data_IF_267634073958
#
_entry.id   IF_267634073958
#
_cell.length_a   1.000
_cell.length_b   1.000
_cell.length_c   1.000
_cell.angle_alpha   90.00
_cell.angle_beta   90.00
_cell.angle_gamma   90.00
#
_symmetry.space_group_name_H-M   'P 1'
#
loop_
_entity.id
_entity.type
_entity.pdbx_description
1 polymer ?
#
# COMPACT_ATOMS: atom_id res chain seq x y z
N UNK A 1 -47.21 58.34 21.93
CA UNK A 1 -46.58 58.02 22.98
C UNK A 1 -45.78 56.54 22.38
N UNK A 2 -44.77 57.00 21.24
CA UNK A 2 -43.71 57.83 21.42
C UNK A 2 -43.11 57.49 22.25
N UNK A 3 -41.39 56.81 22.50
CA UNK A 3 -40.32 56.57 21.33
C UNK A 3 -39.54 55.14 21.62
N UNK A 4 -38.35 55.18 21.42
CA UNK A 4 -37.48 54.93 20.23
C UNK A 4 -36.78 53.65 19.82
N UNK A 5 -36.62 53.90 18.57
CA UNK A 5 -35.20 52.91 17.96
C UNK A 5 -34.17 53.34 18.43
N UNK A 6 -32.97 52.67 18.38
CA UNK A 6 -31.63 52.71 18.67
C UNK A 6 -30.63 51.75 17.76
N UNK A 7 -29.93 52.61 17.16
CA UNK A 7 -28.98 52.16 15.95
C UNK A 7 -27.66 52.32 16.20
N UNK A 8 -26.82 51.25 16.21
CA UNK A 8 -25.44 51.57 16.35
C UNK A 8 -24.43 52.50 15.28
N UNK A 9 -23.72 53.50 15.61
CA UNK A 9 -22.94 54.12 14.52
C UNK A 9 -21.84 53.52 14.09
N UNK A 10 -21.27 53.98 12.81
CA UNK A 10 -19.85 53.27 12.05
C UNK A 10 -19.32 54.53 12.42
N UNK A 11 -18.07 54.24 12.74
CA UNK A 11 -16.85 55.06 12.84
C UNK A 11 -15.84 54.94 11.58
N UNK A 12 -16.09 55.40 10.81
CA UNK A 12 -14.94 55.72 9.72
C UNK A 12 -13.67 55.95 10.16
N UNK A 13 -12.42 55.31 9.97
CA UNK A 13 -11.39 56.08 10.56
C UNK A 13 -10.29 55.14 9.22
N UNK A 14 -9.96 56.37 8.00
CA UNK A 14 -9.03 56.41 7.32
C UNK A 14 -7.84 56.04 7.41
N UNK A 15 -6.92 55.36 7.00
CA UNK A 15 -5.26 55.57 6.86
C UNK A 15 -5.29 55.17 5.49
N UNK A 16 -3.89 56.49 5.48
CA UNK A 16 -3.27 56.69 3.92
C UNK A 16 -1.87 55.77 4.00
N UNK A 17 -1.92 55.25 2.58
CA UNK A 17 -0.54 54.75 2.89
C UNK A 17 0.62 55.53 2.71
N UNK A 18 1.80 54.77 3.18
CA UNK A 18 3.16 55.64 3.33
C UNK A 18 4.10 55.27 2.16
N UNK A 19 4.78 55.63 1.11
CA UNK A 19 5.81 55.59 0.47
C UNK A 19 7.03 55.48 0.69
N UNK A 20 7.62 54.69 0.35
CA UNK A 20 9.36 54.18 1.09
C UNK A 20 9.37 53.98 -0.95
N UNK A 21 11.06 54.44 -1.21
CA UNK A 21 11.62 54.88 -2.04
C UNK A 21 13.23 54.04 -2.20
N UNK A 22 13.49 53.02 -2.74
CA UNK A 22 14.91 52.92 -3.33
C UNK A 22 15.35 51.63 -3.02
N UNK A 23 15.54 50.43 -3.06
CA UNK A 23 17.15 49.54 -3.48
C UNK A 23 17.09 48.76 -4.93
N UNK A 24 17.75 48.88 -5.88
CA UNK A 24 18.44 48.45 -6.89
C UNK A 24 18.51 47.21 -6.59
N UNK A 25 17.77 46.73 -8.10
CA UNK A 25 18.21 45.24 -8.41
C UNK A 25 19.25 45.28 -9.64
N UNK A 26 20.60 44.87 -9.56
CA UNK A 26 21.75 44.40 -10.82
C UNK A 26 20.89 43.65 -11.34
N UNK A 27 21.33 44.11 -12.79
CA UNK A 27 21.43 43.25 -13.92
C UNK A 27 22.29 42.16 -13.67
N UNK A 28 21.55 40.61 -13.98
CA UNK A 28 22.95 39.85 -13.58
C UNK A 28 22.52 38.87 -15.53
N UNK A 29 22.91 39.10 -16.21
CA UNK A 29 23.05 37.60 -17.67
C UNK A 29 23.51 36.73 -17.12
N UNK A 30 22.53 35.72 -17.31
CA UNK A 30 23.58 34.79 -17.13
C UNK A 30 22.61 33.51 -18.24
N UNK A 31 23.27 32.97 -19.43
CA UNK A 31 23.21 31.66 -20.24
C UNK A 31 22.82 30.71 -19.58
N UNK A 32 21.96 29.97 -20.02
CA UNK A 32 22.34 28.72 -20.07
C UNK A 32 20.61 27.41 -20.71
N UNK A 33 21.09 27.28 -22.14
CA UNK A 33 20.71 25.87 -22.33
C UNK A 33 19.53 25.29 -22.28
N UNK A 34 18.94 25.23 -23.96
CA UNK A 34 18.14 24.66 -24.39
C UNK A 34 17.80 22.96 -24.06
N UNK A 35 16.91 22.34 -23.33
CA UNK A 35 16.47 21.20 -22.86
C UNK A 35 14.86 20.58 -23.70
N UNK A 36 15.19 20.10 -24.95
CA UNK A 36 13.76 19.06 -25.50
C UNK A 36 13.30 18.16 -25.07
N UNK A 37 12.11 18.80 -24.30
CA UNK A 37 11.44 17.85 -23.56
C UNK A 37 10.23 16.89 -24.39
N UNK A 38 10.77 15.72 -24.04
CA UNK A 38 9.64 14.87 -25.07
C UNK A 38 8.28 15.13 -24.14
N UNK A 39 7.44 14.18 -24.82
CA UNK A 39 5.84 14.61 -24.74
C UNK A 39 5.60 13.49 -23.31
N UNK A 40 4.75 14.08 -22.51
CA UNK A 40 4.46 13.36 -21.74
C UNK A 40 3.00 12.83 -22.20
N UNK A 41 2.60 11.69 -22.07
CA UNK A 41 1.26 11.43 -22.48
C UNK A 41 0.45 11.65 -21.40
N UNK A 42 -0.58 12.24 -21.58
CA UNK A 42 -1.44 13.07 -20.10
C UNK A 42 -2.76 12.17 -20.18
N UNK A 43 -2.95 11.54 -19.23
CA UNK A 43 -3.67 10.74 -18.69
C UNK A 43 -4.98 11.55 -17.96
N UNK A 44 -5.58 11.61 -18.60
CA UNK A 44 -6.99 12.42 -18.42
C UNK A 44 -8.01 11.60 -17.26
N UNK A 45 -7.62 12.38 -15.65
CA UNK A 45 -8.16 12.18 -15.21
C UNK A 45 -9.73 12.65 -15.33
N UNK A 46 -10.60 11.92 -15.30
CA UNK A 46 -12.08 12.47 -14.91
C UNK A 46 -12.10 12.73 -13.90
N UNK A 47 -12.43 14.20 -13.82
CA UNK A 47 -13.08 15.26 -13.13
C UNK A 47 -14.38 15.03 -13.28
N UNK A 48 -15.48 14.43 -12.53
CA UNK A 48 -16.71 14.16 -12.56
C UNK A 48 -17.63 15.24 -11.37
N UNK A 49 -17.61 16.31 -12.22
CA UNK A 49 -19.12 17.56 -12.03
C UNK A 49 -20.12 16.99 -11.87
N UNK A 50 -20.82 17.54 -10.59
CA UNK A 50 -21.91 17.18 -10.34
C UNK A 50 -22.66 18.35 -10.55
N UNK A 51 -23.26 19.08 -11.63
CA UNK A 51 -24.57 19.79 -11.50
C UNK A 51 -25.75 19.33 -10.78
N UNK A 52 -26.24 20.03 -9.92
CA UNK A 52 -27.76 19.99 -9.35
C UNK A 52 -28.99 20.87 -10.09
N UNK A 53 -29.94 20.80 -10.13
CA UNK A 53 -31.54 21.17 -10.88
C UNK A 53 -31.21 21.14 -12.49
N UNK A 54 -32.12 20.98 -13.19
CA UNK A 54 -34.02 21.22 -12.91
C UNK A 54 -34.61 21.06 -13.57
N UNK A 55 -35.76 20.33 -13.86
CA UNK A 55 -36.99 19.93 -14.73
C UNK A 55 -37.09 21.13 -16.21
N UNK A 56 -37.43 20.51 -17.27
CA UNK A 56 -38.70 20.35 -18.21
C UNK A 56 -38.49 20.30 -19.57
N UNK A 57 -38.81 19.42 -20.54
CA UNK A 57 -39.52 19.54 -21.81
C UNK A 57 -38.35 19.13 -22.91
N UNK A 58 -39.27 19.01 -24.03
CA UNK A 58 -38.33 18.13 -25.15
C UNK A 58 -38.63 18.82 -26.41
N UNK A 59 -37.34 18.27 -27.12
CA UNK A 59 -37.19 19.10 -28.59
C UNK A 59 -36.09 17.83 -28.85
N UNK A 60 -36.81 17.18 -30.05
CA UNK A 60 -35.72 16.72 -31.31
C UNK A 60 -36.26 17.47 -32.89
N UNK A 61 -34.89 17.55 -33.77
CA UNK A 61 -33.48 17.45 -34.02
C UNK A 61 -32.99 18.47 -34.88
N UNK A 62 -31.77 18.93 -34.55
CA UNK A 62 -31.16 19.81 -36.07
C UNK A 62 -30.15 19.07 -35.93
N UNK A 63 -29.99 18.74 -37.27
CA UNK A 63 -28.48 18.16 -38.19
C UNK A 63 -27.66 19.20 -38.01
N UNK A 64 -26.34 19.04 -38.12
CA UNK A 64 -25.49 19.89 -38.51
C UNK A 64 -24.20 19.00 -38.43
N UNK A 65 -24.19 18.94 -39.67
CA UNK A 65 -22.83 18.76 -40.82
C UNK A 65 -21.24 19.25 -40.17
N UNK A 66 -20.57 18.38 -40.59
CA UNK A 66 -19.14 18.96 -41.68
C UNK A 66 -17.98 18.93 -40.40
N UNK A 67 -17.27 18.25 -40.56
CA UNK A 67 -15.79 18.15 -39.45
C UNK A 67 -15.00 17.63 -40.15
N UNK A 68 -14.70 17.29 -41.68
CA UNK A 68 -13.75 16.38 -42.39
C UNK A 68 -12.58 16.20 -41.78
N UNK A 69 -12.09 15.20 -41.44
CA UNK A 69 -10.15 15.18 -41.63
C UNK A 69 -10.18 14.11 -42.77
N UNK A 70 -10.31 14.52 -43.88
CA UNK A 70 -9.45 14.08 -45.08
C UNK A 70 -8.20 13.82 -45.07
N UNK A 71 -7.11 12.89 -45.10
CA UNK A 71 -5.67 13.06 -45.39
C UNK A 71 -4.87 11.77 -45.09
N UNK A 72 -4.82 10.81 -46.42
CA UNK A 72 -3.36 10.47 -46.81
C UNK A 72 -2.75 9.43 -45.65
N UNK A 73 -2.44 8.04 -46.37
CA UNK A 73 -2.00 7.50 -47.76
C UNK A 73 -0.78 7.06 -47.18
N UNK A 74 0.08 6.19 -47.62
CA UNK A 74 -0.03 4.84 -48.21
C UNK A 74 1.00 3.78 -47.73
N UNK A 75 1.08 2.75 -48.60
CA UNK A 75 1.92 1.75 -48.81
C UNK A 75 1.62 0.30 -48.03
N UNK A 76 1.17 -0.54 -48.75
CA UNK A 76 1.60 -1.57 -50.16
C UNK A 76 2.70 -2.05 -49.61
N UNK A 77 2.39 -3.43 -48.44
CA UNK A 77 3.31 -4.57 -48.08
C UNK A 77 2.45 -5.88 -48.51
N UNK A 78 1.86 -5.89 -49.68
CA UNK A 78 1.39 -7.44 -49.89
C UNK A 78 2.69 -8.28 -50.23
N UNK A 79 2.41 -9.28 -49.35
CA UNK A 79 3.33 -10.36 -49.12
C UNK A 79 2.82 -12.12 -48.85
N UNK A 80 2.42 -12.61 -49.23
CA UNK A 80 2.91 -14.14 -49.06
C UNK A 80 1.92 -14.72 -48.28
N UNK A 81 0.56 -15.35 -48.62
CA UNK A 81 0.16 -16.35 -48.42
C UNK A 81 1.13 -17.63 -48.37
N UNK A 82 1.52 -18.05 -47.30
CA UNK A 82 1.83 -19.70 -47.17
C UNK A 82 1.36 -20.25 -46.16
N UNK A 83 0.30 -21.26 -46.10
CA UNK A 83 -0.26 -21.96 -44.60
C UNK A 83 1.07 -22.97 -44.58
N UNK A 84 2.74 -22.93 -43.88
CA UNK A 84 3.04 -23.84 -43.32
C UNK A 84 2.73 -24.00 -42.14
N UNK A 85 2.17 -25.32 -41.91
CA UNK A 85 2.61 -26.11 -40.90
C UNK A 85 2.80 -25.63 -39.37
N UNK A 86 1.95 -25.88 -38.57
CA UNK A 86 2.45 -25.24 -36.69
C UNK A 86 3.48 -26.68 -36.50
N UNK A 87 4.48 -26.76 -37.08
CA UNK A 87 5.37 -27.47 -36.17
C UNK A 87 5.81 -27.21 -35.00
N UNK A 88 5.57 -28.15 -34.44
CA UNK A 88 6.11 -28.18 -32.93
C UNK A 88 7.61 -27.85 -32.69
N UNK A 89 7.99 -26.21 -32.97
CA UNK A 89 8.98 -25.52 -32.63
C UNK A 89 9.32 -25.78 -31.14
N UNK A 90 9.67 -27.03 -30.86
CA UNK A 90 10.45 -26.98 -29.39
C UNK A 90 11.40 -25.90 -29.26
N UNK A 91 11.11 -24.44 -28.66
CA UNK A 91 12.07 -23.54 -28.13
C UNK A 91 12.84 -24.20 -26.80
N UNK A 92 14.15 -25.25 -27.33
CA UNK A 92 15.20 -24.69 -26.86
C UNK A 92 15.75 -23.70 -26.18
N UNK A 93 15.11 -23.22 -25.52
CA UNK A 93 15.03 -21.96 -24.99
C UNK A 93 16.67 -22.20 -23.94
N UNK A 94 17.68 -21.29 -24.82
CA UNK A 94 18.90 -21.57 -24.30
C UNK A 94 18.78 -21.41 -22.71
N UNK A 95 19.24 -22.53 -21.80
CA UNK A 95 19.84 -22.66 -20.47
C UNK A 95 20.59 -21.47 -20.14
N UNK A 96 20.46 -20.97 -19.44
CA UNK A 96 21.33 -20.15 -18.92
C UNK A 96 21.16 -20.58 -17.62
N UNK A 97 21.96 -22.03 -17.29
CA UNK A 97 22.00 -22.49 -16.25
C UNK A 97 22.84 -22.09 -14.90
N UNK A 98 23.08 -20.93 -14.82
CA UNK A 98 24.21 -20.13 -14.38
C UNK A 98 24.07 -19.36 -13.48
N UNK A 99 22.35 -19.08 -13.10
CA UNK A 99 21.79 -18.37 -12.12
C UNK A 99 21.71 -19.04 -11.11
N UNK A 100 22.59 -18.53 -9.78
CA UNK A 100 22.43 -18.85 -8.79
C UNK A 100 22.13 -19.89 -7.73
N UNK A 101 22.17 -20.92 -7.21
CA UNK A 101 21.32 -21.95 -5.98
C UNK A 101 20.88 -21.04 -5.18
N UNK A 102 20.78 -19.33 -5.52
CA UNK A 102 20.01 -18.73 -4.19
C UNK A 102 18.91 -19.54 -4.00
N UNK A 103 18.05 -19.43 -2.50
CA UNK A 103 17.14 -20.31 -2.08
C UNK A 103 15.45 -19.31 -2.46
N UNK A 104 14.43 -19.45 -2.56
CA UNK A 104 13.54 -18.64 -2.80
C UNK A 104 13.84 -18.09 -2.28
N UNK A 105 13.25 -16.60 -2.05
CA UNK A 105 12.79 -15.79 -0.80
C UNK A 105 11.30 -16.34 -0.10
N UNK A 106 11.49 -16.23 1.28
CA UNK A 106 10.79 -16.76 1.82
C UNK A 106 9.36 -16.51 1.66
N UNK A 107 8.20 -17.35 1.87
CA UNK A 107 6.81 -16.76 1.39
C UNK A 107 6.13 -15.63 3.10
N UNK A 108 5.83 -14.54 2.75
CA UNK A 108 5.74 -13.64 3.64
C UNK A 108 4.68 -14.19 4.85
N UNK A 109 4.76 -14.16 6.23
CA UNK A 109 3.84 -14.78 7.06
C UNK A 109 3.31 -14.12 7.75
N UNK A 110 3.74 -12.77 7.72
CA UNK A 110 2.83 -11.85 9.02
C UNK A 110 3.21 -10.22 8.24
N UNK A 111 2.55 -9.83 8.46
CA UNK A 111 2.36 -8.16 8.27
C UNK A 111 2.10 -6.99 9.33
N UNK A 112 2.45 -5.59 9.32
CA UNK A 112 2.14 -4.90 10.31
C UNK A 112 0.51 -3.94 9.36
N UNK A 113 -0.27 -3.35 10.06
CA UNK A 113 -1.45 -3.18 10.00
C UNK A 113 -1.83 -1.81 10.72
N UNK A 114 -2.76 -1.03 10.29
CA UNK A 114 -3.26 -0.30 10.98
C UNK A 114 -5.02 -0.89 10.97
N UNK A 115 -5.53 -0.84 11.80
CA UNK A 115 -6.82 -1.47 11.68
C UNK A 115 -8.29 -0.55 11.62
N UNK A 116 -8.19 -1.07 10.86
CA UNK A 116 -9.43 0.27 10.18
C UNK A 116 -11.60 -0.42 11.06
N UNK A 117 -11.49 -1.85 11.45
CA UNK A 117 -12.54 -2.30 11.93
C UNK A 117 -12.99 -1.66 12.62
N UNK A 118 -12.51 -0.86 13.66
CA UNK A 118 -12.69 -0.33 14.86
C UNK A 118 -13.42 1.08 14.62
N UNK A 119 -13.50 1.22 13.24
CA UNK A 119 -14.70 2.76 12.94
C UNK A 119 -16.11 2.12 12.25
N UNK A 120 -17.19 1.72 13.24
CA UNK A 120 -18.10 1.06 13.02
C UNK A 120 -19.21 1.67 11.71
N UNK A 121 -18.65 3.06 11.44
CA UNK A 121 -19.35 3.80 10.41
C UNK A 121 -18.70 3.39 9.25
N UNK A 122 -17.06 2.75 8.75
CA UNK A 122 -17.02 2.56 8.31
C UNK A 122 -17.20 1.07 7.76
N UNK A 123 -17.20 0.33 8.64
CA UNK A 123 -17.12 -1.23 8.20
C UNK A 123 -18.96 -1.48 7.72
N UNK A 124 -20.14 -0.47 8.37
CA UNK A 124 -21.12 -0.48 8.07
C UNK A 124 -21.34 -0.04 6.26
N UNK A 125 -20.88 0.83 6.09
CA UNK A 125 -20.60 1.67 4.89
C UNK A 125 -19.93 0.45 3.61
N UNK A 126 -18.74 -0.12 4.40
CA UNK A 126 -18.37 -0.91 3.32
C UNK A 126 -19.30 -2.54 3.04
N UNK A 127 -19.98 -2.44 4.28
CA UNK A 127 -20.93 -3.93 4.39
C UNK A 127 -22.41 -3.57 3.29
N UNK A 128 -22.64 -2.15 3.47
CA UNK A 128 -23.56 -2.14 2.58
C UNK A 128 -23.28 -1.74 1.05
N UNK A 129 -22.06 -1.31 0.63
CA UNK A 129 -21.43 -0.98 -0.61
C UNK A 129 -21.09 -2.61 -1.16
N UNK A 130 -20.71 -3.73 -0.49
CA UNK A 130 -20.39 -4.77 -0.79
C UNK A 130 -21.75 -5.81 -0.88
N UNK A 131 -22.60 -5.40 -0.34
CA UNK A 131 -24.45 -6.07 -0.16
C UNK A 131 -25.17 -5.36 -1.52
N UNK A 132 -24.51 -4.62 -1.70
CA UNK A 132 -25.21 -3.39 -3.26
C UNK A 132 -24.56 -4.05 -4.03
N UNK A 133 -23.29 -4.52 -4.28
CA UNK A 133 -22.84 -4.82 -5.51
C UNK A 133 -23.24 -6.54 -5.89
N UNK A 134 -22.77 -7.19 -4.41
CA UNK A 134 -23.90 -8.64 -4.75
C UNK A 134 -25.42 -8.55 -5.27
N UNK A 135 -25.73 -7.69 -5.04
CA UNK A 135 -27.45 -7.21 -5.22
C UNK A 135 -27.67 -7.25 -6.79
N UNK A 136 -26.59 -6.52 -7.33
CA UNK A 136 -26.63 -5.74 -8.66
C UNK A 136 -27.13 -6.40 -9.70
N UNK A 137 -28.00 -5.99 -10.31
CA UNK A 137 -28.60 -7.00 -11.87
C UNK A 137 -28.25 -6.35 -12.97
N UNK A 138 -27.87 -6.40 -14.22
CA UNK A 138 -27.79 -7.72 -14.30
C UNK A 138 -25.93 -8.12 -13.21
N UNK A 139 -25.90 -9.12 -13.25
CA UNK A 139 -24.48 -9.62 -11.83
C UNK A 139 -23.56 -8.99 -12.05
N UNK A 140 -22.42 -8.80 -11.64
CA UNK A 140 -21.27 -8.06 -12.16
C UNK A 140 -20.51 -10.03 -12.22
N UNK A 141 -19.74 -8.94 -13.61
CA UNK A 141 -18.87 -10.22 -14.42
C UNK A 141 -17.42 -10.71 -13.37
N UNK A 142 -17.57 -11.72 -12.75
CA UNK A 142 -16.73 -12.09 -11.99
C UNK A 142 -16.64 -12.07 -10.23
N UNK A 143 -17.99 -11.34 -9.88
CA UNK A 143 -18.23 -10.90 -8.52
C UNK A 143 -18.87 -12.03 -7.69
N UNK A 144 -18.49 -12.53 -6.97
CA UNK A 144 -19.25 -13.38 -5.70
C UNK A 144 -18.70 -13.00 -4.62
N UNK A 145 -19.73 -14.06 -3.90
CA UNK A 145 -19.58 -12.99 -2.09
C UNK A 145 -17.99 -13.95 -1.52
N UNK A 146 -17.79 -15.15 -1.78
CA UNK A 146 -16.14 -15.59 -1.40
C UNK A 146 -14.93 -15.08 -1.93
N UNK A 147 -15.09 -13.74 -2.60
CA UNK A 147 -14.20 -12.68 -2.98
C UNK A 147 -14.11 -11.02 -1.60
N UNK A 148 -15.26 -11.20 -1.40
CA UNK A 148 -15.77 -9.83 -0.08
C UNK A 148 -14.68 -10.20 0.90
N UNK A 149 -13.92 -8.99 1.29
CA UNK A 149 -13.47 -8.74 2.43
C UNK A 149 -14.80 -8.57 3.26
N UNK A 150 -14.77 -9.39 4.47
CA UNK A 150 -15.27 -9.43 5.99
C UNK A 150 -14.93 -7.78 6.11
N UNK A 151 -15.67 -6.82 6.37
CA UNK A 151 -15.47 -5.00 7.24
C UNK A 151 -14.85 -5.61 8.32
N UNK A 152 -15.10 -6.75 9.44
CA UNK A 152 -14.01 -6.58 10.41
C UNK A 152 -12.53 -6.67 10.33
N UNK A 153 -12.48 -7.14 9.08
CA UNK A 153 -11.07 -7.59 9.08
C UNK A 153 -10.37 -5.83 7.88
N UNK A 154 -10.72 -5.17 8.11
CA UNK A 154 -10.52 -4.11 7.04
C UNK A 154 -9.30 -3.37 8.09
N UNK A 155 -8.30 -2.99 7.01
CA UNK A 155 -7.02 -2.68 7.56
C UNK A 155 -6.16 -1.58 6.45
N UNK A 156 -5.73 -1.01 7.06
CA UNK A 156 -4.16 -0.32 5.70
C UNK A 156 -2.65 -1.10 6.18
N UNK A 157 -2.85 -1.94 4.93
CA UNK A 157 -1.06 -2.65 5.23
C UNK A 157 0.26 -1.69 5.20
N UNK A 158 0.96 -1.79 6.07
CA UNK A 158 2.27 -0.76 6.22
C UNK A 158 3.58 -1.66 6.00
N UNK A 159 3.41 -3.30 5.75
CA UNK A 159 4.71 -4.08 5.52
C UNK A 159 4.11 -5.43 5.25
N UNK A 160 4.70 -6.38 4.84
CA UNK A 160 4.51 -7.96 4.98
C UNK A 160 6.13 -8.30 5.01
N UNK A 161 6.40 -9.08 5.68
CA UNK A 161 7.52 -9.93 6.31
C UNK A 161 7.31 -10.89 6.18
N UNK A 162 8.80 -12.04 6.33
CA UNK A 162 8.53 -13.65 6.94
C UNK A 162 9.20 -13.55 8.02
N UNK A 163 8.72 -13.79 9.46
CA UNK A 163 9.17 -14.11 10.75
C UNK A 163 9.06 -15.66 11.03
N UNK A 164 10.42 -15.77 11.16
CA UNK A 164 10.52 -17.59 11.80
C UNK A 164 10.19 -17.66 12.99
N UNK A 165 9.69 -18.95 13.40
CA UNK A 165 9.19 -19.26 14.79
C UNK A 165 10.11 -19.24 15.67
N UNK A 166 9.90 -18.96 16.81
CA UNK A 166 10.58 -18.88 18.09
C UNK A 166 11.12 -20.46 18.25
N UNK A 167 12.68 -20.85 17.92
CA UNK A 167 13.13 -22.24 18.33
C UNK A 167 12.74 -21.76 19.79
N UNK A 168 11.51 -22.89 20.18
CA UNK A 168 10.66 -23.68 21.26
C UNK A 168 12.33 -24.21 22.06
N UNK A 169 12.27 -24.07 23.55
CA UNK A 169 13.22 -24.13 24.66
C UNK A 169 13.39 -25.79 23.72
N UNK A 170 15.24 -25.77 22.92
CA UNK A 170 15.26 -27.11 22.58
C UNK A 170 14.85 -28.25 23.51
N UNK A 171 14.00 -29.10 22.91
CA UNK A 171 13.52 -30.09 23.76
C UNK A 171 14.67 -30.98 24.66
N UNK A 172 15.03 -30.34 26.07
CA UNK A 172 16.36 -30.65 26.40
C UNK A 172 16.51 -31.79 26.25
N UNK A 173 17.26 -32.30 25.60
CA UNK A 173 17.63 -33.69 25.45
C UNK A 173 17.83 -35.25 26.56
N UNK A 174 16.57 -35.26 26.97
CA UNK A 174 15.93 -35.66 28.00
C UNK A 174 16.97 -37.07 27.85
N UNK A 175 17.76 -36.99 28.92
CA UNK A 175 18.83 -38.31 28.37
C UNK A 175 18.29 -39.45 27.92
N UNK A 176 18.61 -40.00 26.63
CA UNK A 176 18.35 -41.23 26.14
C UNK A 176 19.61 -41.91 26.84
N UNK A 177 19.72 -42.34 28.03
CA UNK A 177 19.79 -43.46 28.92
C UNK A 177 19.57 -44.77 28.63
N UNK A 178 19.98 -44.67 26.84
CA UNK A 178 19.97 -46.04 26.60
C UNK A 178 21.14 -46.81 26.76
N UNK A 179 20.54 -48.14 27.82
CA UNK A 179 20.92 -49.41 28.42
C UNK A 179 21.29 -49.81 26.89
N UNK A 180 22.94 -49.88 26.99
CA UNK A 180 23.16 -51.02 25.48
C UNK A 180 22.80 -52.28 26.53
N UNK A 181 21.95 -53.30 25.66
CA UNK A 181 22.30 -54.67 25.78
C UNK A 181 23.02 -54.98 24.78
N UNK A 182 24.39 -55.70 25.50
CA UNK A 182 25.71 -55.80 24.20
C UNK A 182 25.16 -56.83 23.39
N UNK A 183 26.15 -56.65 22.18
CA UNK A 183 27.16 -57.86 21.35
C UNK A 183 28.33 -57.59 21.24
N UNK A 184 29.34 -58.60 21.41
CA UNK A 184 30.98 -58.76 21.02
C UNK A 184 30.65 -59.07 19.59
N UNK A 185 31.44 -58.75 18.84
CA UNK A 185 31.99 -59.58 17.40
C UNK A 185 33.82 -58.82 17.56
N UNK A 186 34.67 -59.24 17.22
CA UNK A 186 35.91 -59.40 17.27
C UNK A 186 35.98 -59.40 15.71
N UNK A 187 36.99 -58.80 14.96
CA UNK A 187 38.17 -59.21 13.78
C UNK A 187 38.86 -58.17 13.22
N UNK A 188 39.88 -58.19 13.13
CA UNK A 188 41.12 -57.42 12.96
C UNK A 188 41.21 -57.38 11.33
N UNK A 189 42.74 -56.61 11.11
CA UNK A 189 43.53 -56.63 9.63
C UNK A 189 42.71 -55.72 8.71
N UNK A 190 43.40 -55.21 7.61
CA UNK A 190 45.07 -53.98 8.00
C UNK A 190 44.56 -53.32 6.56
N UNK A 191 44.88 -52.33 6.90
CA UNK A 191 45.69 -51.27 5.68
C UNK A 191 45.85 -50.08 5.77
N UNK A 192 47.72 -50.28 6.39
CA UNK A 192 48.54 -48.76 6.82
C UNK A 192 48.68 -48.32 4.88
N UNK A 193 47.72 -47.04 5.27
CA UNK A 193 48.48 -46.34 4.01
C UNK A 193 48.59 -44.81 4.48
N UNK A 194 49.79 -45.13 5.03
CA UNK A 194 50.60 -43.70 5.35
C UNK A 194 50.92 -42.89 4.43
N UNK A 195 50.14 -41.38 4.14
CA UNK A 195 50.51 -40.18 2.87
C UNK A 195 51.15 -39.55 3.75
N UNK A 196 52.25 -38.93 3.85
CA UNK A 196 53.21 -37.89 4.09
C UNK A 196 53.19 -36.90 3.41
N UNK A 197 51.99 -36.01 3.50
CA UNK A 197 52.32 -34.52 2.83
C UNK A 197 51.33 -33.80 2.72
N UNK A 198 50.05 -33.42 3.95
CA UNK A 198 49.54 -32.31 3.63
C UNK A 198 49.62 -31.17 4.86
N UNK A 199 50.37 -30.26 4.31
CA UNK A 199 50.61 -28.70 5.20
C UNK A 199 49.69 -28.29 5.56
N UNK A 200 48.77 -28.46 6.46
CA UNK A 200 47.72 -27.34 7.20
C UNK A 200 48.17 -26.54 7.81
N UNK A 201 47.88 -25.75 6.91
CA UNK A 201 48.28 -24.08 7.68
C UNK A 201 47.47 -24.15 8.59
N UNK A 202 47.48 -23.60 9.80
CA UNK A 202 46.52 -23.54 11.02
C UNK A 202 45.83 -22.59 10.64
N UNK A 203 44.56 -22.99 10.47
CA UNK A 203 43.34 -22.27 9.98
C UNK A 203 42.97 -21.56 11.31
N UNK A 204 42.69 -20.41 11.93
CA UNK A 204 42.78 -19.66 12.37
C UNK A 204 41.01 -19.86 12.78
N UNK A 205 40.36 -20.99 14.34
CA UNK A 205 39.51 -21.15 14.48
C UNK A 205 38.36 -20.05 15.20
N UNK A 206 39.11 -18.68 14.77
CA UNK A 206 38.14 -17.41 15.21
C UNK A 206 37.32 -17.06 14.59
N UNK A 207 37.27 -16.89 13.38
CA UNK A 207 36.88 -16.53 12.52
C UNK A 207 35.34 -17.28 12.04
N UNK A 208 34.31 -17.11 13.47
CA UNK A 208 32.67 -17.76 13.10
C UNK A 208 32.23 -15.79 12.04
N UNK A 209 31.79 -15.99 11.51
CA UNK A 209 30.69 -14.96 10.92
C UNK A 209 29.67 -14.85 11.83
N UNK A 210 29.68 -13.57 12.17
CA UNK A 210 28.87 -12.62 13.38
C UNK A 210 27.85 -13.34 12.76
N UNK A 211 27.10 -13.73 13.67
CA UNK A 211 25.27 -14.37 13.51
C UNK A 211 24.51 -13.52 13.49
N UNK A 212 23.98 -13.47 11.83
CA UNK A 212 23.33 -12.54 11.78
C UNK A 212 21.49 -12.82 12.90
N UNK A 213 21.42 -11.85 13.53
CA UNK A 213 20.24 -11.50 14.10
C UNK A 213 18.89 -12.62 13.84
N UNK A 214 18.64 -13.78 14.14
CA UNK A 214 16.89 -14.28 13.49
C UNK A 214 16.10 -13.52 13.75
N UNK A 215 15.28 -13.28 12.70
CA UNK A 215 14.13 -12.82 12.44
C UNK A 215 12.48 -12.74 13.22
N UNK A 216 12.48 -12.95 14.32
CA UNK A 216 11.18 -13.36 14.92
C UNK A 216 10.61 -12.76 15.54
N UNK A 217 8.86 -13.22 15.82
CA UNK A 217 8.01 -12.57 16.63
C UNK A 217 8.30 -11.70 17.67
N UNK A 218 8.80 -12.23 18.48
CA UNK A 218 9.29 -11.23 19.61
C UNK A 218 10.59 -10.18 19.40
N UNK A 219 11.11 -10.47 18.72
CA UNK A 219 12.22 -9.16 18.01
C UNK A 219 11.57 -8.38 16.99
N UNK A 220 10.37 -8.59 16.69
CA UNK A 220 9.64 -7.66 15.62
C UNK A 220 9.31 -6.50 16.57
N UNK A 221 8.06 -7.59 17.71
CA UNK A 221 7.37 -6.48 18.46
C UNK A 221 8.16 -5.57 19.38
N UNK A 222 9.70 -6.24 19.90
CA UNK A 222 10.32 -4.96 20.66
C UNK A 222 10.67 -4.16 19.52
N UNK A 223 10.99 -4.77 18.78
CA UNK A 223 11.18 -3.34 17.35
C UNK A 223 10.00 -2.17 17.23
N UNK A 224 8.58 -2.83 17.22
CA UNK A 224 7.42 -1.92 17.41
C UNK A 224 7.50 -1.21 18.19
N UNK A 225 7.56 -1.82 19.45
CA UNK A 225 7.45 -0.98 21.27
C UNK A 225 8.28 0.10 20.58
N UNK A 226 9.56 -0.05 20.44
CA UNK A 226 10.51 1.31 20.66
C UNK A 226 10.33 1.99 19.66
N UNK A 227 9.30 2.18 18.63
CA UNK A 227 9.35 3.13 17.68
C UNK A 227 7.73 3.94 18.37
N UNK A 228 7.63 3.49 19.19
CA UNK A 228 6.17 4.16 20.27
C UNK A 228 6.45 5.80 20.55
N UNK A 229 7.60 6.34 20.93
CA UNK A 229 8.66 7.62 21.23
C UNK A 229 8.11 7.78 20.38
N UNK A 230 9.16 8.11 18.97
CA UNK A 230 9.58 8.34 17.81
C UNK A 230 7.55 9.05 17.20
N UNK A 231 6.53 7.84 16.72
CA UNK A 231 5.65 7.57 16.60
C UNK A 231 4.79 9.16 17.29
N UNK A 232 4.76 9.09 18.69
CA UNK A 232 4.21 10.14 19.60
C UNK A 232 4.53 11.15 19.27
N UNK A 233 5.87 11.95 19.02
CA UNK A 233 6.42 12.85 18.61
C UNK A 233 6.08 13.61 17.26
N UNK A 234 5.77 12.30 16.47
CA UNK A 234 5.06 12.81 15.11
C UNK A 234 3.83 12.97 14.88
N UNK A 235 2.99 12.53 16.07
CA UNK A 235 1.52 13.02 16.09
C UNK A 235 1.41 14.11 17.30
N UNK A 236 2.41 14.26 17.81
CA UNK A 236 2.51 16.08 18.85
C UNK A 236 0.94 15.58 19.23
N UNK A 237 0.62 14.50 20.06
CA UNK A 237 -0.48 14.74 20.57
C UNK A 237 -1.73 14.53 19.81
N UNK A 238 -1.55 14.25 18.31
CA UNK A 238 -3.31 14.88 17.38
C UNK A 238 -3.39 13.80 17.24
N UNK A 239 -4.86 13.50 16.94
CA UNK A 239 -5.50 12.77 16.80
C UNK A 239 -5.74 12.58 14.93
N UNK A 240 -5.12 11.19 14.04
CA UNK A 240 -5.16 11.87 13.05
C UNK A 240 -6.51 11.00 12.13
N UNK A 241 -7.07 11.97 11.48
CA UNK A 241 -7.99 11.91 10.57
C UNK A 241 -7.83 11.77 8.86
N UNK A 242 -8.44 10.89 8.21
CA UNK A 242 -8.10 10.76 6.90
C UNK A 242 -9.04 10.00 6.44
N UNK A 243 -9.33 10.51 5.20
CA UNK A 243 -10.43 10.07 4.88
C UNK A 243 -9.94 9.55 3.08
N UNK A 244 -10.63 8.12 2.75
CA UNK A 244 -10.40 6.89 2.43
C UNK A 244 -11.47 7.59 0.30
N UNK A 245 -11.05 8.17 0.15
CA UNK A 245 -11.77 8.80 -0.99
C UNK A 245 -11.19 8.14 -2.28
N UNK A 246 -10.30 7.58 -2.69
CA UNK A 246 -9.90 6.73 -3.47
C UNK A 246 -10.35 5.24 -3.86
N UNK A 247 -11.26 5.03 -4.26
CA UNK A 247 -11.56 3.99 -4.86
C UNK A 247 -11.08 2.99 -6.05
N UNK A 248 -9.96 2.38 -5.58
CA UNK A 248 -9.38 1.82 -7.35
C UNK A 248 -8.79 0.62 -7.62
N UNK A 249 -7.92 -0.24 -8.37
CA UNK A 249 -8.05 -1.67 -8.55
C UNK A 249 -6.35 -2.38 -8.50
N UNK A 250 -6.24 -3.49 -8.23
CA UNK A 250 -4.97 -4.08 -9.12
C UNK A 250 -5.18 -4.94 -10.01
N UNK A 251 -4.31 -4.86 -11.04
CA UNK A 251 -3.36 -3.70 -11.28
C UNK A 251 -3.93 -2.14 -11.74
N UNK A 252 -2.98 -1.32 -11.66
CA UNK A 252 -4.17 -0.13 -11.93
C UNK A 252 -4.39 -0.25 -13.40
N UNK A 253 -5.54 0.73 -13.54
CA UNK A 253 -6.41 0.68 -14.81
C UNK A 253 -6.99 -0.62 -15.11
N UNK A 254 -6.91 -1.36 -14.24
CA UNK A 254 -7.47 -2.47 -15.24
C UNK A 254 -9.24 -2.39 -14.79
N UNK A 255 -9.43 -2.38 -16.38
CA UNK A 255 -11.14 -2.01 -16.03
C UNK A 255 -12.25 -3.49 -16.29
N UNK A 256 -11.27 -4.74 -16.69
CA UNK A 256 -12.00 -5.83 -16.73
C UNK A 256 -10.42 -6.49 -16.28
N UNK A 257 -11.11 -7.97 -15.56
CA UNK A 257 -10.53 -8.54 -14.81
C UNK A 257 -9.51 -8.08 -13.37
N UNK A 258 -10.18 -6.94 -12.92
CA UNK A 258 -9.58 -6.85 -11.70
C UNK A 258 -9.19 -7.72 -10.62
N UNK A 259 -8.33 -7.91 -9.55
CA UNK A 259 -7.87 -8.97 -8.99
C UNK A 259 -8.06 -8.53 -7.46
N UNK A 260 -7.72 -6.81 -7.46
CA UNK A 260 -8.43 -6.37 -5.64
C UNK A 260 -8.73 -5.38 -5.85
N UNK A 261 -10.01 -5.57 -5.18
CA UNK A 261 -10.55 -3.58 -5.56
C UNK A 261 -10.18 -2.91 -3.69
N UNK A 262 -9.67 -2.06 -3.61
CA UNK A 262 -9.47 -1.45 -2.51
C UNK A 262 -9.72 0.02 -2.08
N UNK A 263 -9.95 0.92 -1.00
CA UNK A 263 -9.81 1.83 -0.28
C UNK A 263 -8.66 2.64 -0.23
N UNK A 264 -8.47 3.95 -0.69
CA UNK A 264 -6.81 4.04 -0.26
C UNK A 264 -7.67 5.73 -0.20
N UNK A 265 -6.25 6.37 0.76
CA UNK A 265 -6.37 8.06 0.74
C UNK A 265 -5.81 8.52 -0.42
N UNK A 266 -6.67 9.41 -0.85
CA UNK A 266 -6.20 10.25 -2.08
C UNK A 266 -4.40 10.88 -1.66
N UNK A 267 -3.86 10.24 -2.64
CA UNK A 267 -2.54 10.09 -2.59
C UNK A 267 -2.52 11.95 -3.03
N UNK A 268 -1.36 12.67 -2.37
CA UNK A 268 -1.04 14.09 -2.94
C UNK A 268 -0.51 13.99 -4.16
N UNK A 269 -1.10 14.59 -5.59
CA UNK A 269 -0.24 14.55 -6.73
C UNK A 269 1.08 15.20 -6.70
N UNK A 270 1.92 14.11 -7.05
CA UNK A 270 3.74 14.52 -7.25
C UNK A 270 3.82 15.85 -7.41
N UNK A 271 3.17 16.69 -8.13
CA UNK A 271 2.88 18.24 -8.09
C UNK A 271 2.67 18.96 -7.14
N UNK A 272 1.89 18.38 -6.02
CA UNK A 272 1.69 18.82 -4.49
C UNK A 272 3.16 18.74 -3.82
N UNK A 273 3.91 17.42 -4.01
CA UNK A 273 5.11 17.09 -3.09
C UNK A 273 6.55 17.84 -3.69
N UNK A 274 6.63 18.22 -4.87
CA UNK A 274 7.65 18.96 -5.27
C UNK A 274 7.38 20.31 -5.06
N UNK A 275 6.11 21.37 -4.90
CA UNK A 275 6.14 22.16 -4.54
C UNK A 275 5.52 23.08 -3.29
N UNK A 276 6.96 22.40 -2.76
CA UNK A 276 7.31 22.46 -1.27
C UNK A 276 7.61 23.82 -0.55
N UNK A 277 7.65 24.77 -1.32
CA UNK A 277 7.41 26.09 -0.76
C UNK A 277 6.29 26.74 -0.57
N UNK A 278 4.91 26.13 -0.86
CA UNK A 278 3.96 26.79 -1.04
C UNK A 278 2.85 27.15 0.76
N UNK A 279 3.02 26.33 1.32
CA UNK A 279 2.92 26.18 2.61
C UNK A 279 3.15 27.11 3.93
N UNK A 280 2.58 28.05 3.96
CA UNK A 280 2.68 29.91 4.58
C UNK A 280 2.11 29.46 5.98
N UNK A 281 1.60 28.14 6.37
CA UNK A 281 0.69 28.51 7.48
C UNK A 281 1.07 27.13 8.67
N UNK A 282 2.11 26.31 8.09
CA UNK A 282 2.58 25.60 9.15
C UNK A 282 2.16 24.47 9.83
N UNK A 283 0.57 24.25 9.14
CA UNK A 283 -0.12 23.21 9.56
C UNK A 283 0.08 21.95 8.70
N UNK A 284 0.70 21.01 9.07
CA UNK A 284 0.81 19.56 8.43
C UNK A 284 -0.35 18.90 7.98
N UNK A 285 -0.89 18.78 6.81
CA UNK A 285 -2.33 17.94 7.03
C UNK A 285 -2.49 16.96 7.22
N UNK A 286 -3.63 16.45 7.57
CA UNK A 286 -3.63 15.05 8.20
C UNK A 286 -2.75 13.82 7.46
N UNK A 287 -3.17 13.77 6.36
CA UNK A 287 -2.48 12.85 5.61
C UNK A 287 -0.82 12.86 5.61
N UNK A 288 -0.36 14.05 5.61
CA UNK A 288 1.59 14.07 6.34
C UNK A 288 1.48 13.37 7.05
N UNK A 289 0.88 13.61 8.08
CA UNK A 289 0.77 13.06 9.57
C UNK A 289 0.84 11.26 9.44
N UNK A 290 -0.30 10.97 8.95
CA UNK A 290 -0.33 9.52 8.69
C UNK A 290 0.71 9.39 7.70
N UNK A 291 1.09 9.57 6.54
CA UNK A 291 1.91 9.01 6.21
C UNK A 291 3.40 8.83 6.42
N UNK A 292 3.74 10.33 7.40
CA UNK A 292 5.02 10.06 7.87
C UNK A 292 4.81 8.89 9.27
N UNK A 293 4.23 8.63 9.94
CA UNK A 293 4.07 7.55 10.52
C UNK A 293 4.23 6.34 9.88
N UNK A 294 3.54 6.31 8.95
CA UNK A 294 3.34 4.85 8.11
C UNK A 294 4.82 4.58 7.71
N UNK A 295 5.37 5.61 7.08
CA UNK A 295 6.69 5.67 6.41
C UNK A 295 7.83 5.65 7.29
N UNK A 296 7.97 6.37 8.08
CA UNK A 296 8.49 6.01 9.60
C UNK A 296 8.71 4.59 10.00
N UNK A 297 7.31 3.99 10.42
CA UNK A 297 7.06 2.62 10.72
C UNK A 297 7.91 1.54 9.58
N UNK A 298 7.61 1.78 8.41
CA UNK A 298 8.10 0.81 7.17
C UNK A 298 9.23 0.90 6.77
N UNK A 299 10.00 2.33 6.95
CA UNK A 299 11.92 2.27 7.00
C UNK A 299 12.08 1.73 8.21
N UNK A 300 11.59 2.00 9.50
CA UNK A 300 11.96 1.20 10.31
C UNK A 300 12.63 -0.58 10.10
N UNK A 301 11.06 -1.51 9.82
CA UNK A 301 11.01 -2.42 9.89
C UNK A 301 12.04 -2.86 8.43
N UNK A 302 12.17 -2.08 7.33
CA UNK A 302 12.84 -1.93 6.04
C UNK A 302 14.32 -2.07 6.64
N UNK A 303 14.80 -1.49 7.33
CA UNK A 303 15.98 -0.70 7.54
C UNK A 303 16.65 -2.16 8.69
N UNK A 304 15.72 -2.54 9.97
CA UNK A 304 15.99 -3.88 10.66
C UNK A 304 15.68 -4.83 9.79
N UNK A 305 15.84 -5.19 8.48
CA UNK A 305 15.65 -6.73 7.29
C UNK A 305 14.49 -7.17 7.39
N UNK A 306 12.96 -7.09 8.56
CA UNK A 306 12.08 -7.79 8.17
C UNK A 306 11.36 -7.62 7.39
N UNK A 307 11.59 -6.21 6.63
CA UNK A 307 10.76 -5.73 5.09
C UNK A 307 11.25 -6.17 3.81
N UNK A 308 11.34 -7.27 3.22
CA UNK A 308 11.75 -7.24 1.65
C UNK A 308 11.67 -6.94 1.04
N UNK A 309 10.19 -6.83 0.97
CA UNK A 309 9.24 -6.01 -0.49
C UNK A 309 10.12 -5.10 -0.59
N UNK A 310 10.61 -4.77 -2.08
CA UNK A 310 11.43 -3.43 -3.08
C UNK A 310 10.06 -2.66 -3.04
N UNK A 311 9.26 -2.68 -3.17
CA UNK A 311 8.07 -2.05 -3.58
C UNK A 311 7.90 -0.87 -2.80
N UNK A 312 7.37 0.42 -3.50
CA UNK A 312 7.27 1.57 -2.14
C UNK A 312 5.95 1.47 -1.60
N UNK A 313 5.69 1.85 -0.72
CA UNK A 313 4.49 1.97 0.31
C UNK A 313 3.22 2.36 -0.24
N UNK A 314 2.32 1.38 -0.02
CA UNK A 314 1.18 2.03 -0.65
C UNK A 314 -0.07 2.01 -0.12
N UNK A 315 -0.55 2.87 0.69
CA UNK A 315 -1.65 2.74 1.63
C UNK A 315 -3.10 2.75 1.09
N UNK A 316 -3.17 1.20 1.16
CA UNK A 316 -4.89 0.68 1.03
C UNK A 316 -5.51 0.16 1.60
N UNK A 317 -6.66 -0.05 1.78
CA UNK A 317 -7.67 -1.16 2.45
C UNK A 317 -8.45 -1.66 1.41
N UNK A 318 -8.00 -3.10 1.30
CA UNK A 318 -8.86 -4.17 0.43
C UNK A 318 -10.04 -4.55 1.24
N UNK A 319 -11.25 -3.77 -0.16
CA UNK A 319 -12.23 -4.85 0.05
C UNK A 319 -13.02 -5.67 -0.74
N UNK A 320 -12.38 -6.27 -1.87
CA UNK A 320 -12.40 -7.05 -2.07
C UNK A 320 -10.87 -8.01 -2.70
N UNK A 321 -10.77 -9.09 -3.11
CA UNK A 321 -9.61 -10.00 -3.52
C UNK A 321 -10.46 -11.20 -4.17
N UNK A 322 -10.06 -11.43 -5.62
CA UNK A 322 -10.21 -12.58 -6.11
C UNK A 322 -9.27 -13.42 -5.84
N UNK A 323 -8.58 -13.53 -5.24
CA UNK A 323 -7.87 -14.49 -4.82
C UNK A 323 -7.81 -14.92 -3.57
N UNK A 324 -9.18 -14.74 -2.92
CA UNK A 324 -9.51 -15.33 -1.83
C UNK A 324 -10.86 -16.46 -2.27
N UNK A 325 -11.10 -16.47 -3.81
CA UNK A 325 -12.30 -17.74 -4.57
C UNK A 325 -12.45 -18.27 -3.93
N UNK A 326 -13.70 -18.98 -3.73
CA UNK A 326 -13.93 -20.70 -3.19
C UNK A 326 -15.02 -20.96 -4.11
N UNK A 327 -15.12 -22.09 -4.69
CA UNK A 327 -13.67 -23.49 -4.51
C UNK A 327 -12.64 -22.64 -5.03
N UNK A 328 -11.23 -23.33 -5.68
CA UNK A 328 -10.07 -23.05 -6.35
C UNK A 328 -10.67 -23.13 -7.14
N UNK A 329 -10.81 -22.02 -8.00
CA UNK A 329 -10.56 -22.74 -9.59
C UNK A 329 -9.91 -21.23 -10.19
N UNK A 330 -9.94 -21.62 -11.38
CA UNK A 330 -8.84 -20.37 -12.67
C UNK A 330 -8.95 -19.33 -11.87
N UNK A 331 -8.27 -18.20 -11.38
CA UNK A 331 -8.21 -17.18 -11.38
C UNK A 331 -8.72 -16.79 -12.36
N UNK A 332 -10.07 -15.67 -11.93
CA UNK A 332 -10.61 -14.94 -13.38
C UNK A 332 -10.59 -13.36 -12.12
N UNK A 333 -10.48 -12.41 -12.49
CA UNK A 333 -10.74 -11.14 -11.74
C UNK A 333 -12.25 -10.79 -12.31
N UNK A 334 -12.95 -9.29 -11.43
CA UNK A 334 -13.82 -9.05 -11.47
C UNK A 334 -13.63 -7.86 -12.68
N UNK A 335 -15.22 -7.27 -13.19
CA UNK A 335 -15.08 -5.99 -14.09
C UNK A 335 -15.07 -4.82 -12.97
N UNK A 336 -14.13 -4.37 -12.95
CA UNK A 336 -14.16 -3.14 -12.62
C UNK A 336 -15.03 -1.93 -12.96
N UNK A 337 -15.08 -1.72 -14.58
CA UNK A 337 -16.10 -0.73 -15.01
C UNK A 337 -17.51 -1.31 -14.66
N UNK A 338 -17.85 -2.62 -14.09
CA UNK A 338 -19.16 -2.81 -13.79
C UNK A 338 -19.49 -2.17 -12.08
N UNK A 339 -18.20 -2.32 -11.89
CA UNK A 339 -18.67 -2.01 -9.89
C UNK A 339 -18.92 -0.22 -10.55
N UNK A 340 -18.18 0.71 -11.27
CA UNK A 340 -18.77 1.71 -11.08
C UNK A 340 -19.80 2.46 -12.29
N UNK A 341 -20.26 1.30 -12.89
CA UNK A 341 -21.67 1.47 -13.10
C UNK A 341 -22.36 0.92 -12.23
N UNK A 342 -22.38 0.19 -10.98
CA UNK A 342 -23.91 -0.29 -10.48
C UNK A 342 -23.93 1.22 -9.73
N UNK A 343 -25.48 1.50 -9.65
CA UNK A 343 -25.93 2.66 -9.28
C UNK A 343 -26.30 2.52 -7.27
N UNK A 344 -26.26 3.42 -7.41
CA UNK A 344 -25.69 3.32 -5.58
C UNK A 344 -24.57 3.46 -5.08
N UNK A 345 -23.74 2.65 -5.76
CA UNK A 345 -22.63 2.27 -5.19
C UNK A 345 -21.91 3.55 -5.06
N UNK A 346 -21.43 4.37 -5.61
CA UNK A 346 -20.91 5.31 -5.84
C UNK A 346 -21.30 6.55 -4.93
N UNK A 347 -22.66 6.02 -4.43
CA UNK A 347 -22.59 7.13 -3.59
C UNK A 347 -23.05 6.93 -1.86
N UNK A 348 -23.10 5.35 -2.00
CA UNK A 348 -22.69 4.72 -0.52
C UNK A 348 -21.13 4.47 0.02
N UNK A 349 -20.27 5.10 -0.74
CA UNK A 349 -18.91 5.32 0.00
C UNK A 349 -18.65 6.66 0.14
N UNK A 350 -19.59 7.42 -0.61
CA UNK A 350 -19.49 9.26 -0.18
C UNK A 350 -18.09 9.29 -0.98
N UNK A 351 -17.57 9.31 -1.84
CA UNK A 351 -16.38 10.02 -2.20
C UNK A 351 -16.02 11.60 -1.79
N UNK A 352 -15.63 11.98 -0.69
CA UNK A 352 -15.51 13.01 -0.18
C UNK A 352 -16.23 12.97 1.39
N UNK A 353 -17.01 11.89 2.07
CA UNK A 353 -17.97 12.48 3.22
C UNK A 353 -17.25 11.03 4.36
N UNK A 354 -16.76 10.22 4.22
CA UNK A 354 -16.06 9.22 5.16
C UNK A 354 -14.46 9.50 5.44
N UNK A 355 -14.56 10.57 6.38
CA UNK A 355 -13.22 10.65 7.17
C UNK A 355 -13.04 9.61 8.13
N UNK A 356 -12.29 8.82 8.13
CA UNK A 356 -11.95 7.92 9.41
C UNK A 356 -11.04 8.68 10.37
N UNK A 357 -11.42 8.63 11.49
CA UNK A 357 -10.95 9.34 12.56
C UNK A 357 -9.97 7.87 13.62
N UNK A 358 -8.57 8.74 13.59
CA UNK A 358 -7.70 7.58 14.20
C UNK A 358 -7.56 8.09 15.40
N UNK A 359 -7.95 7.74 16.86
CA UNK A 359 -7.21 7.75 18.04
C UNK A 359 -6.32 6.68 18.36
N UNK A 360 -4.72 7.26 17.84
CA UNK A 360 -4.24 6.55 18.84
C UNK A 360 -3.88 7.08 20.28
N UNK A 361 -4.41 6.02 20.60
CA UNK A 361 -4.27 6.25 22.31
C UNK A 361 -3.20 5.83 22.64
N UNK A 362 -2.11 6.26 23.36
CA UNK A 362 -1.03 6.12 23.68
C UNK A 362 -1.57 5.32 24.96
N UNK A 363 -1.05 3.90 25.05
CA UNK A 363 -1.43 3.19 26.10
C UNK A 363 -0.56 3.31 27.53
N UNK A 364 -1.25 4.51 28.54
CA UNK A 364 -1.13 5.31 29.29
C UNK A 364 -1.68 4.53 30.52
N UNK A 365 -0.94 3.82 30.74
CA UNK A 365 -0.65 3.23 32.10
C UNK A 365 -2.56 2.33 32.35
N UNK A 366 -2.67 1.08 31.45
CA UNK A 366 -3.49 -0.81 32.60
C UNK A 366 -2.32 -0.19 33.60
N UNK A 367 -1.39 0.42 34.44
CA UNK A 367 -0.75 -0.28 35.41
C UNK A 367 -2.16 -1.19 36.34
N UNK A 368 -2.10 -2.45 36.00
CA UNK A 368 -2.89 -2.93 36.93
C UNK A 368 -3.00 -2.09 38.41
N UNK A 369 -4.11 -2.33 38.50
CA UNK A 369 -4.86 -1.89 40.40
C UNK A 369 -4.98 -3.12 40.73
N UNK A 370 -4.03 -4.14 40.68
CA UNK A 370 -3.63 -4.95 41.49
C UNK A 370 -4.75 -5.09 42.83
N UNK A 371 -6.09 -5.10 42.98
CA UNK A 371 -7.12 -4.65 44.16
C UNK A 371 -6.35 -5.48 45.19
N UNK A 372 -5.71 -5.36 46.46
CA UNK A 372 -5.77 -5.88 47.51
C UNK A 372 -7.08 -6.15 47.92
N UNK A 373 -7.76 -7.59 47.59
CA UNK A 373 -8.39 -8.39 48.21
C UNK A 373 -8.61 -8.51 50.01
N UNK A 374 -9.01 -7.57 50.52
CA UNK A 374 -9.17 -7.78 51.84
C UNK A 374 -9.98 -9.03 51.91
N UNK A 375 -9.52 -9.64 53.19
CA UNK A 375 -9.84 -10.55 53.80
C UNK A 375 -10.62 -10.15 54.92
N UNK A 376 -12.20 -10.68 54.81
CA UNK A 376 -12.77 -10.35 56.02
C UNK A 376 -13.39 -12.08 56.13
#
# INVERSE_FOLDING_TARGET
MSTPNSAPSSSRLSRQPASNPDANSGRGRGDRGGLRGRGGRVIANAVFEQSTAGADSPSTPRQQDSGGWKGRGGHRGQGGSHPQSWGRGGAKGGGRAGGRNEPPAPRPTHFLALPLHTHPRLASLVSSFQSALLAHDPSIAGLNGSIVIDPRRLHLTLGVMALEEEEGPAPTSASHTARSPGQRGPHPADSVFTDPSTRTTPTDPSHHPPIEPKRTITSALVLLRSLRPQISTILAGARVKFPLEKMDVFPPGATSNANVLFLGPNEPTAARRRNGNGRNNGERSEWDVLWSVADFVHQAFKSAGYITDTRPLKLHCTILNASHRKPRVPRYGFSFADVLKAEGVTGLLGVGATSVEFELVPDATRTGDKGAGGAR
#
